data_IF_266369365650
#
_entry.id   IF_266369365650
#
_cell.length_a   1.000
_cell.length_b   1.000
_cell.length_c   1.000
_cell.angle_alpha   90.00
_cell.angle_beta   90.00
_cell.angle_gamma   90.00
#
_symmetry.space_group_name_H-M   'P 1'
#
loop_
_entity.id
_entity.type
_entity.pdbx_description
1 polymer ?
#
# COMPACT_ATOMS: atom_id res chain seq x y z
N UNK A 1 21.43 33.64 -10.31
CA UNK A 1 20.88 32.59 -11.28
C UNK A 1 19.61 31.95 -10.15
N UNK A 2 18.51 32.30 -10.53
CA UNK A 2 17.44 31.58 -10.12
C UNK A 2 17.65 29.80 -10.53
N UNK A 3 17.57 29.02 -9.63
CA UNK A 3 17.51 27.93 -9.99
C UNK A 3 15.99 27.45 -10.23
N UNK A 4 15.47 27.01 -11.54
CA UNK A 4 13.99 26.88 -11.80
C UNK A 4 14.15 25.22 -10.96
N UNK A 5 13.27 25.58 -9.79
CA UNK A 5 12.45 24.63 -9.29
C UNK A 5 11.47 23.62 -10.36
N UNK A 6 12.55 22.36 -10.65
CA UNK A 6 12.00 21.43 -11.51
C UNK A 6 10.39 21.11 -10.36
N UNK A 7 9.40 21.32 -11.13
CA UNK A 7 8.07 20.52 -10.78
C UNK A 7 8.83 19.16 -10.28
N UNK A 8 8.23 18.56 -9.41
CA UNK A 8 8.35 17.31 -8.43
C UNK A 8 7.12 16.28 -9.10
N UNK A 9 7.50 14.69 -9.62
CA UNK A 9 6.54 13.79 -10.24
C UNK A 9 4.87 14.67 -9.96
N UNK A 10 4.70 14.59 -8.14
CA UNK A 10 3.90 14.49 -7.34
C UNK A 10 3.18 15.79 -8.05
N UNK A 11 4.22 17.07 -8.34
CA UNK A 11 3.08 18.14 -9.10
C UNK A 11 2.84 17.84 -10.50
N UNK A 12 2.97 17.02 -11.50
CA UNK A 12 2.96 16.71 -12.79
C UNK A 12 1.80 15.44 -13.09
N UNK A 13 1.34 14.71 -11.95
CA UNK A 13 0.49 13.95 -11.53
C UNK A 13 -0.92 14.39 -11.02
N UNK A 14 -0.99 15.44 -10.22
CA UNK A 14 -1.81 16.57 -10.23
C UNK A 14 -2.06 17.70 -11.24
N UNK A 15 -1.17 18.12 -11.93
CA UNK A 15 -1.45 18.93 -13.30
C UNK A 15 -2.29 18.19 -14.22
N UNK A 16 -1.68 16.37 -14.39
CA UNK A 16 -2.00 15.70 -15.22
C UNK A 16 -3.78 14.99 -15.14
N UNK A 17 -3.86 15.50 -14.05
CA UNK A 17 -5.74 14.76 -12.99
C UNK A 17 -6.25 16.03 -13.37
N UNK A 18 -5.56 17.46 -12.94
CA UNK A 18 -6.50 18.76 -13.05
C UNK A 18 -6.86 19.02 -14.43
N UNK A 19 -5.89 18.60 -15.58
CA UNK A 19 -6.14 18.91 -16.82
C UNK A 19 -6.84 17.87 -17.80
N UNK A 20 -7.04 16.33 -17.43
CA UNK A 20 -7.66 15.53 -17.14
C UNK A 20 -9.64 15.81 -17.34
N UNK A 21 -9.35 16.23 -15.73
CA UNK A 21 -11.12 16.72 -15.51
C UNK A 21 -11.23 17.19 -16.41
N UNK A 22 -10.56 19.34 -16.67
CA UNK A 22 -10.60 20.12 -17.69
C UNK A 22 -11.26 19.56 -19.00
N UNK A 23 -10.65 18.88 -19.41
CA UNK A 23 -10.88 17.90 -20.81
C UNK A 23 -11.98 17.04 -21.17
N UNK A 24 -12.12 16.44 -19.37
CA UNK A 24 -13.13 15.59 -19.59
C UNK A 24 -14.80 16.80 -19.71
N UNK A 25 -14.49 17.28 -18.74
CA UNK A 25 -15.73 18.39 -18.93
C UNK A 25 -15.51 19.02 -20.13
N UNK A 26 -14.94 19.34 -21.15
CA UNK A 26 -15.81 19.59 -21.95
C UNK A 26 -15.99 18.63 -23.19
N UNK A 27 -15.40 17.55 -23.32
CA UNK A 27 -16.24 16.43 -23.93
C UNK A 27 -17.26 15.83 -23.71
N UNK A 28 -17.34 15.97 -22.27
CA UNK A 28 -18.91 15.99 -21.53
C UNK A 28 -19.86 16.83 -22.45
N UNK A 29 -19.49 18.23 -22.53
CA UNK A 29 -20.48 19.04 -23.56
C UNK A 29 -20.54 19.11 -24.74
N UNK A 30 -19.45 19.01 -25.20
CA UNK A 30 -19.41 18.88 -26.92
C UNK A 30 -19.95 17.53 -27.46
N UNK A 31 -20.13 15.86 -26.42
CA UNK A 31 -20.22 14.88 -27.22
C UNK A 31 -18.94 14.31 -27.68
N UNK A 32 -19.63 13.64 -28.88
CA UNK A 32 -18.47 12.42 -29.49
C UNK A 32 -17.43 11.09 -28.63
N UNK A 33 -17.01 10.54 -28.96
CA UNK A 33 -16.19 9.51 -28.67
C UNK A 33 -15.06 9.80 -28.77
N UNK A 34 -14.18 10.73 -28.47
CA UNK A 34 -12.76 10.98 -29.17
C UNK A 34 -12.19 10.42 -27.48
N UNK A 35 -12.72 11.08 -26.16
CA UNK A 35 -11.66 10.55 -25.07
C UNK A 35 -11.70 8.89 -24.72
N UNK A 36 -12.91 8.04 -25.31
CA UNK A 36 -12.94 6.60 -25.55
C UNK A 36 -12.27 5.81 -26.43
N UNK A 37 -11.97 6.77 -27.77
CA UNK A 37 -11.64 6.47 -28.40
C UNK A 37 -10.07 6.68 -28.98
N UNK A 38 -9.31 7.07 -28.37
CA UNK A 38 -8.16 7.50 -28.31
C UNK A 38 -7.58 7.80 -26.56
N UNK A 39 -8.09 8.64 -25.90
CA UNK A 39 -7.31 9.03 -24.92
C UNK A 39 -7.94 7.35 -23.57
N UNK A 40 -8.76 6.83 -23.78
CA UNK A 40 -8.73 5.61 -22.46
C UNK A 40 -7.87 4.61 -22.88
N UNK A 41 -7.17 4.29 -24.53
CA UNK A 41 -6.35 3.26 -25.21
C UNK A 41 -4.97 3.68 -24.48
N UNK A 42 -4.60 4.95 -24.61
CA UNK A 42 -3.28 5.49 -23.55
C UNK A 42 -3.54 5.29 -22.01
N UNK A 43 -4.59 5.24 -21.21
CA UNK A 43 -4.91 5.15 -20.32
C UNK A 43 -4.72 3.55 -19.54
N UNK A 44 -5.23 3.07 -20.64
CA UNK A 44 -5.16 1.21 -20.79
C UNK A 44 -4.03 0.68 -20.85
N UNK A 45 -3.23 1.30 -21.69
CA UNK A 45 -2.09 0.60 -21.87
C UNK A 45 -1.15 1.20 -20.46
N UNK A 46 -0.99 2.34 -20.00
CA UNK A 46 -0.31 2.97 -18.56
C UNK A 46 -1.02 1.27 -17.29
N UNK A 47 -2.26 1.10 -17.11
CA UNK A 47 -3.01 0.30 -16.95
C UNK A 47 -2.17 -1.24 -16.53
N UNK A 48 -2.37 -1.36 -18.17
CA UNK A 48 -1.06 -2.58 -18.51
C UNK A 48 0.27 -2.81 -18.25
N UNK A 49 1.11 -1.66 -18.17
CA UNK A 49 2.11 -1.85 -18.14
C UNK A 49 2.32 -1.99 -16.32
N UNK A 50 1.16 -0.97 -15.83
CA UNK A 50 1.41 -1.57 -14.13
C UNK A 50 0.43 -3.05 -13.45
N UNK A 51 -0.64 -3.66 -14.24
CA UNK A 51 -0.50 -4.70 -14.51
C UNK A 51 1.11 -5.91 -14.76
N UNK A 52 1.74 -5.96 -15.88
CA UNK A 52 2.60 -6.62 -15.56
C UNK A 52 3.56 -6.17 -14.45
N UNK A 53 3.60 -6.00 -14.22
CA UNK A 53 4.74 -5.45 -12.81
C UNK A 53 4.15 -6.19 -11.48
N UNK A 54 2.72 -6.40 -11.20
CA UNK A 54 2.36 -7.15 -10.27
C UNK A 54 2.91 -8.54 -10.07
N UNK A 55 3.22 -9.25 -10.50
CA UNK A 55 3.86 -11.23 -10.08
C UNK A 55 5.69 -10.60 -10.00
N UNK A 56 5.85 -9.97 -10.89
CA UNK A 56 7.75 -9.33 -10.45
C UNK A 56 7.95 -9.10 -9.01
N UNK A 57 7.21 -7.81 -8.62
CA UNK A 57 7.03 -7.02 -7.83
C UNK A 57 6.72 -8.06 -6.27
N UNK A 58 5.67 -8.46 -6.46
CA UNK A 58 5.39 -9.77 -5.44
C UNK A 58 6.33 -10.22 -5.04
N UNK A 59 6.76 -11.22 -5.93
CA UNK A 59 7.75 -12.34 -6.06
C UNK A 59 8.64 -11.83 -5.32
N UNK A 60 9.29 -11.31 -6.02
CA UNK A 60 10.89 -10.49 -5.11
C UNK A 60 10.85 -9.33 -3.98
N UNK A 61 9.82 -8.91 -4.26
CA UNK A 61 10.02 -7.97 -2.84
C UNK A 61 9.69 -8.31 -1.34
N UNK A 62 8.98 -10.11 -1.82
CA UNK A 62 8.39 -10.64 -0.30
C UNK A 62 9.55 -11.71 -0.17
N UNK A 63 9.71 -12.01 -1.21
CA UNK A 63 11.04 -13.06 -1.14
C UNK A 63 12.60 -12.60 -0.13
N UNK A 64 13.02 -11.27 -0.41
CA UNK A 64 13.55 -10.35 -0.01
C UNK A 64 13.16 -9.97 1.17
N UNK A 65 11.89 -9.96 1.56
CA UNK A 65 11.57 -9.71 3.33
C UNK A 65 11.41 -10.61 3.92
N UNK A 66 11.57 -12.06 3.07
CA UNK A 66 11.83 -12.80 4.23
C UNK A 66 12.64 -13.13 4.51
N UNK A 67 13.90 -13.28 3.20
CA UNK A 67 15.09 -13.32 3.49
C UNK A 67 16.01 -12.48 4.62
N UNK A 68 15.49 -11.04 5.16
CA UNK A 68 16.18 -10.01 5.49
C UNK A 68 15.50 -10.64 7.11
N UNK A 69 14.36 -11.85 7.27
CA UNK A 69 14.06 -12.44 8.83
C UNK A 69 15.72 -13.07 9.00
N UNK A 70 16.10 -13.09 8.86
CA UNK A 70 17.36 -14.03 9.31
C UNK A 70 18.00 -13.00 9.99
N UNK A 71 18.33 -11.43 9.76
CA UNK A 71 19.00 -10.65 10.62
C UNK A 71 17.81 -10.35 11.99
N UNK A 72 16.23 -10.94 11.93
CA UNK A 72 15.50 -10.31 13.22
C UNK A 72 16.37 -11.77 14.11
N UNK A 73 16.54 -13.15 13.72
CA UNK A 73 16.60 -14.18 14.58
C UNK A 73 18.16 -13.37 14.96
N UNK A 74 19.15 -13.03 14.43
CA UNK A 74 20.19 -12.52 14.69
C UNK A 74 19.88 -11.69 15.89
N UNK A 75 19.17 -10.52 15.79
CA UNK A 75 18.57 -9.64 16.98
C UNK A 75 18.16 -10.26 17.71
N UNK A 76 17.39 -10.94 17.54
CA UNK A 76 16.78 -11.98 18.87
C UNK A 76 15.11 -11.18 19.40
N UNK A 77 14.75 -11.75 20.22
CA UNK A 77 13.86 -10.78 20.71
C UNK A 77 13.11 -9.73 20.12
N UNK A 78 14.06 -8.73 20.02
CA UNK A 78 13.85 -7.09 19.24
C UNK A 78 12.98 -7.80 17.95
N UNK A 79 14.11 -8.17 17.55
CA UNK A 79 13.33 -8.58 16.19
C UNK A 79 11.71 -9.06 15.55
N UNK A 80 11.81 -10.38 16.39
CA UNK A 80 10.26 -11.17 16.55
C UNK A 80 9.06 -10.19 17.14
N UNK A 81 9.58 -9.23 18.13
CA UNK A 81 8.42 -8.45 18.65
C UNK A 81 8.18 -7.61 17.33
N UNK A 82 8.85 -6.70 16.19
CA UNK A 82 8.73 -5.82 15.64
C UNK A 82 8.03 -6.40 14.79
N UNK A 83 8.28 -7.70 14.03
CA UNK A 83 7.79 -8.46 13.11
C UNK A 83 5.94 -8.73 13.51
N UNK A 84 5.96 -9.11 14.68
CA UNK A 84 4.37 -9.86 15.66
C UNK A 84 3.98 -8.10 15.43
N UNK A 85 4.31 -7.27 16.18
CA UNK A 85 3.61 -5.96 16.48
C UNK A 85 3.02 -5.43 14.63
N UNK A 86 4.08 -5.32 14.05
CA UNK A 86 3.52 -4.44 12.13
C UNK A 86 2.65 -5.35 11.77
N UNK A 87 2.60 -7.41 11.47
CA UNK A 87 1.92 -7.92 11.16
C UNK A 87 0.15 -7.62 11.96
N UNK A 88 0.43 -7.49 13.52
CA UNK A 88 -0.84 -6.81 14.13
C UNK A 88 -1.50 -5.63 14.00
N UNK A 89 -0.77 -4.50 13.76
CA UNK A 89 -1.05 -3.20 13.28
C UNK A 89 -1.89 -2.93 12.13
N UNK A 90 -1.05 -3.66 11.17
CA UNK A 90 -1.37 -3.60 9.70
C UNK A 90 -3.12 -4.68 9.50
N UNK A 91 -3.44 -5.74 9.73
CA UNK A 91 -4.20 -6.24 9.94
C UNK A 91 -5.25 -5.58 10.62
N UNK A 92 -5.01 -4.95 11.67
CA UNK A 92 -6.17 -3.77 12.46
C UNK A 92 -6.40 -2.45 11.32
N UNK A 93 -5.40 -2.27 10.99
CA UNK A 93 -5.28 -1.21 9.83
C UNK A 93 -6.13 -1.46 8.42
N UNK A 94 -6.43 -2.73 7.99
CA UNK A 94 -7.43 -3.09 7.16
C UNK A 94 -8.88 -3.20 7.74
N UNK A 95 -8.83 -3.68 8.86
CA UNK A 95 -10.52 -3.77 9.47
C UNK A 95 -10.95 -2.45 9.90
N UNK A 96 -9.84 -1.43 10.06
CA UNK A 96 -10.59 0.15 10.71
C UNK A 96 -10.93 0.50 9.06
N UNK A 97 -9.87 0.33 7.84
CA UNK A 97 -10.19 0.81 7.07
C UNK A 97 -11.67 -0.18 5.94
N UNK A 98 -11.98 -1.04 6.32
CA UNK A 98 -13.30 -1.42 5.86
C UNK A 98 -14.68 -1.22 7.02
N UNK A 99 -14.73 -1.07 7.82
CA UNK A 99 -15.32 -0.23 8.89
C UNK A 99 -15.98 0.85 8.16
N UNK A 100 -14.57 1.60 8.14
CA UNK A 100 -14.97 3.15 8.04
C UNK A 100 -15.52 3.17 6.38
N UNK A 101 -15.18 2.84 5.97
CA UNK A 101 -15.43 3.01 4.32
C UNK A 101 -16.70 2.15 4.26
N UNK A 102 -17.15 0.96 5.03
CA UNK A 102 -18.70 0.58 4.72
C UNK A 102 -19.54 1.76 5.39
N UNK A 103 -19.49 1.97 6.86
CA UNK A 103 -20.33 3.37 6.89
C UNK A 103 -20.71 4.64 5.84
N UNK A 104 -19.19 4.69 5.09
CA UNK A 104 -20.04 5.46 4.09
C UNK A 104 -19.90 4.94 1.96
N UNK A 105 -20.35 4.00 2.05
CA UNK A 105 -20.79 2.98 1.24
C UNK A 105 -21.63 3.77 0.00
N UNK A 106 -22.92 4.18 0.99
CA UNK A 106 -24.15 5.12 0.60
C UNK A 106 -23.35 5.37 -0.32
N UNK A 107 -23.04 6.62 -0.31
CA UNK A 107 -22.57 7.72 -0.91
C UNK A 107 -21.52 7.54 -2.30
N UNK A 108 -21.38 6.90 -2.29
CA UNK A 108 -20.90 5.72 -3.90
C UNK A 108 -21.55 5.79 -4.65
N UNK A 109 -21.10 6.38 -6.09
CA UNK A 109 -22.08 6.10 -7.25
C UNK A 109 -21.78 4.62 -7.51
N UNK A 110 -22.83 4.43 -8.25
CA UNK A 110 -22.75 3.10 -9.58
C UNK A 110 -22.48 3.84 -10.43
N UNK A 111 -21.66 3.37 -11.34
CA UNK A 111 -21.33 4.06 -12.56
C UNK A 111 -21.82 3.45 -13.96
N UNK A 112 -22.61 3.80 -14.80
CA UNK A 112 -23.01 3.39 -16.02
C UNK A 112 -22.37 2.41 -16.80
N UNK A 113 -22.74 1.41 -17.28
CA UNK A 113 -22.36 0.08 -17.87
C UNK A 113 -20.94 0.41 -19.27
N UNK A 114 -21.42 1.61 -19.82
CA UNK A 114 -20.64 2.04 -20.78
C UNK A 114 -19.25 2.35 -20.13
N UNK A 115 -18.86 2.48 -18.86
CA UNK A 115 -17.41 2.54 -18.10
C UNK A 115 -16.97 1.28 -18.33
N UNK A 116 -17.68 0.32 -17.91
CA UNK A 116 -17.58 -1.14 -17.27
C UNK A 116 -18.08 -1.83 -18.50
N UNK A 117 -18.30 -1.56 -19.59
CA UNK A 117 -18.29 -2.45 -20.98
C UNK A 117 -17.60 -2.81 -21.46
N UNK A 118 -17.66 -4.43 -20.79
CA UNK A 118 -16.40 -5.12 -21.77
C UNK A 118 -15.39 -6.05 -20.59
N UNK A 119 -16.23 -5.68 -19.20
CA UNK A 119 -16.05 -6.33 -17.84
C UNK A 119 -17.33 -7.47 -17.38
N UNK A 120 -17.64 -8.35 -17.70
CA UNK A 120 -18.47 -9.23 -17.28
C UNK A 120 -17.94 -9.29 -16.18
N UNK A 121 -18.43 -8.73 -15.10
CA UNK A 121 -18.41 -9.53 -13.85
C UNK A 121 -19.43 -10.64 -13.76
N UNK A 122 -18.83 -11.54 -14.03
CA UNK A 122 -19.76 -12.61 -13.44
C UNK A 122 -19.43 -12.82 -11.89
N UNK A 123 -20.17 -12.81 -10.97
CA UNK A 123 -20.78 -12.39 -9.28
C UNK A 123 -20.44 -13.62 -9.31
N UNK A 124 -19.61 -14.65 -9.07
CA UNK A 124 -18.88 -15.22 -8.93
C UNK A 124 -19.40 -15.63 -7.22
N UNK A 125 -19.79 -17.41 -7.04
CA UNK A 125 -20.02 -17.06 -5.67
C UNK A 125 -19.78 -17.24 -4.93
N UNK A 126 -19.19 -16.51 -3.52
CA UNK A 126 -18.24 -16.29 -2.32
C UNK A 126 -17.71 -17.99 -2.13
N UNK A 127 -16.47 -17.95 -2.67
CA UNK A 127 -15.55 -19.37 -2.27
C UNK A 127 -15.83 -19.21 -0.86
N UNK A 128 -15.92 -21.13 -0.58
CA UNK A 128 -15.86 -22.07 1.27
C UNK A 128 -14.83 -21.33 1.78
N UNK A 129 -14.87 -20.55 2.62
CA UNK A 129 -13.53 -19.97 3.53
C UNK A 129 -12.43 -21.73 3.27
N UNK A 130 -12.50 -22.83 3.27
CA UNK A 130 -11.84 -24.21 3.46
C UNK A 130 -11.26 -23.96 2.39
N UNK A 131 -11.70 -24.09 1.32
CA UNK A 131 -11.34 -24.30 -0.52
C UNK A 131 -10.10 -23.12 -0.80
N UNK A 132 -10.67 -21.26 -0.20
CA UNK A 132 -9.81 -20.73 -0.06
C UNK A 132 -8.63 -20.70 0.70
N UNK A 133 -8.71 -21.42 1.74
CA UNK A 133 -7.40 -21.81 2.48
C UNK A 133 -6.62 -22.77 1.88
N UNK A 134 -7.17 -23.92 1.26
CA UNK A 134 -6.53 -25.31 0.70
C UNK A 134 -6.04 -24.29 -0.97
N UNK A 135 -6.95 -23.34 -1.81
CA UNK A 135 -6.05 -22.70 -2.98
C UNK A 135 -4.91 -21.83 -2.80
N UNK A 136 -4.83 -21.04 -1.18
CA UNK A 136 -3.68 -20.63 -1.07
C UNK A 136 -2.31 -21.17 -1.26
N UNK A 137 -2.57 -22.51 -1.10
CA UNK A 137 -1.24 -23.39 -1.36
C UNK A 137 -0.97 -23.88 -2.90
N UNK A 138 -0.10 -23.16 -3.66
CA UNK A 138 0.26 -23.94 -5.06
C UNK A 138 0.54 -25.25 -5.03
N UNK A 139 -0.10 -26.11 -6.19
CA UNK A 139 0.11 -27.09 -6.47
C UNK A 139 1.09 -26.91 -7.67
N UNK A 140 1.55 -25.59 -8.92
CA UNK A 140 2.45 -25.56 -9.45
C UNK A 140 2.85 -23.95 -9.56
N UNK A 141 4.47 -24.15 -9.42
CA UNK A 141 4.78 -22.94 -9.37
C UNK A 141 4.23 -21.56 -10.25
N UNK A 142 4.54 -22.04 -11.71
CA UNK A 142 3.89 -21.09 -12.89
C UNK A 142 2.44 -20.51 -12.80
N UNK A 143 1.73 -21.52 -12.56
CA UNK A 143 0.22 -21.68 -13.17
C UNK A 143 -0.01 -20.14 -12.11
N UNK A 144 -0.04 -20.11 -11.17
CA UNK A 144 -0.61 -18.70 -9.94
C UNK A 144 -0.18 -17.58 -10.41
N UNK A 145 1.39 -17.58 -11.32
CA UNK A 145 1.73 -16.22 -11.73
C UNK A 145 0.97 -15.85 -13.18
N UNK A 146 0.69 -16.96 -14.11
CA UNK A 146 0.40 -16.72 -15.34
C UNK A 146 -1.37 -16.54 -14.88
N UNK A 147 -2.22 -16.74 -14.18
CA UNK A 147 -3.23 -16.74 -13.74
C UNK A 147 -3.27 -15.25 -12.87
N UNK A 148 -2.25 -14.70 -12.23
CA UNK A 148 -2.37 -13.46 -11.06
C UNK A 148 -3.13 -13.57 -10.39
N UNK A 149 -3.06 -15.11 -9.66
CA UNK A 149 -4.07 -15.39 -8.52
C UNK A 149 -2.56 -15.22 -7.29
N UNK A 150 -2.99 -14.13 -6.80
CA UNK A 150 -1.72 -13.44 -5.82
C UNK A 150 -1.25 -13.91 -4.07
N UNK A 151 -2.51 -14.70 -3.92
CA UNK A 151 -2.25 -15.40 -2.44
C UNK A 151 -1.21 -16.63 -2.82
N UNK A 152 -1.26 -17.62 -3.22
CA UNK A 152 -0.32 -18.67 -3.97
C UNK A 152 1.20 -18.14 -4.52
N UNK A 153 0.66 -16.93 -5.06
CA UNK A 153 2.53 -15.99 -5.47
C UNK A 153 3.16 -15.55 -4.14
N UNK A 154 2.25 -15.20 -3.17
CA UNK A 154 2.81 -14.67 -1.87
C UNK A 154 3.18 -15.80 -1.55
N UNK A 155 2.50 -17.53 -1.40
CA UNK A 155 2.86 -18.14 -0.67
C UNK A 155 4.19 -18.93 -0.85
N UNK A 156 4.34 -19.14 -2.01
CA UNK A 156 5.72 -19.39 -2.98
C UNK A 156 7.04 -18.69 -2.60
N UNK A 157 6.79 -17.07 -2.71
CA UNK A 157 7.99 -16.16 -2.20
C UNK A 157 8.27 -16.33 -0.90
N UNK A 158 7.41 -16.82 0.12
CA UNK A 158 7.33 -17.02 1.50
C UNK A 158 8.52 -18.20 1.43
N UNK A 159 7.89 -19.53 1.06
CA UNK A 159 8.56 -20.56 0.76
C UNK A 159 10.01 -20.24 0.30
N UNK A 160 10.33 -19.30 -0.62
CA UNK A 160 11.53 -19.49 -1.50
C UNK A 160 12.36 -18.89 -0.10
N UNK A 161 11.97 -17.82 -0.34
CA UNK A 161 12.38 -17.20 0.92
C UNK A 161 13.21 -17.49 2.02
N UNK A 162 12.08 -18.56 2.53
CA UNK A 162 12.70 -19.44 3.69
C UNK A 162 13.59 -20.30 3.44
N UNK A 163 13.35 -21.15 2.10
CA UNK A 163 14.44 -21.89 1.59
C UNK A 163 16.07 -21.72 1.36
N UNK A 164 15.93 -20.30 0.93
CA UNK A 164 17.29 -19.39 0.82
C UNK A 164 18.23 -19.63 2.26
N UNK A 165 16.80 -18.51 2.79
CA UNK A 165 17.38 -19.00 4.50
C UNK A 165 17.96 -20.08 5.18
N UNK A 166 17.26 -21.26 5.22
CA UNK A 166 17.29 -22.87 5.31
C UNK A 166 18.98 -22.98 4.91
N UNK A 167 18.96 -22.92 3.76
CA UNK A 167 20.29 -23.10 2.48
C UNK A 167 21.42 -22.91 3.05
N UNK A 168 21.61 -21.56 4.36
CA UNK A 168 22.59 -20.87 5.16
C UNK A 168 23.89 -20.12 3.90
N UNK A 169 24.92 -20.52 3.96
CA UNK A 169 25.99 -19.96 2.57
C UNK A 169 25.54 -20.50 1.34
N UNK A 170 25.31 -22.03 1.24
CA UNK A 170 25.00 -22.29 -0.28
C UNK A 170 23.54 -21.17 -1.16
N UNK A 171 23.07 -20.87 -0.03
CA UNK A 171 21.43 -19.59 -0.37
C UNK A 171 22.15 -18.44 -0.39
N UNK A 172 23.54 -17.76 -0.26
CA UNK A 172 23.88 -16.31 -0.06
C UNK A 172 24.13 -15.91 -1.84
N UNK A 173 24.74 -17.28 -2.85
CA UNK A 173 24.12 -16.87 -4.33
C UNK A 173 22.99 -16.17 -4.38
N UNK A 174 21.62 -16.93 -4.17
CA UNK A 174 20.38 -16.80 -4.90
C UNK A 174 19.65 -15.80 -3.55
N UNK A 175 20.36 -15.25 -2.60
CA UNK A 175 19.89 -14.56 -1.83
C UNK A 175 20.60 -12.95 -2.48
N UNK A 176 21.88 -12.84 -2.93
CA UNK A 176 21.83 -11.78 -3.78
C UNK A 176 21.80 -11.46 -4.95
N UNK A 177 20.83 -12.61 -5.91
CA UNK A 177 20.15 -12.94 -6.91
C UNK A 177 18.96 -12.23 -6.42
N UNK A 178 18.17 -12.51 -5.60
CA UNK A 178 16.77 -12.03 -5.54
C UNK A 178 17.35 -10.64 -4.93
N UNK A 179 18.05 -10.15 -4.56
CA UNK A 179 18.31 -8.39 -4.13
C UNK A 179 18.29 -7.89 -5.80
N UNK A 180 19.58 -8.18 -6.66
CA UNK A 180 19.77 -8.00 -7.97
C UNK A 180 18.72 -7.78 -8.67
N UNK A 181 17.51 -8.65 -8.70
CA UNK A 181 16.43 -8.80 -9.05
C UNK A 181 15.12 -8.03 -8.95
N UNK A 182 15.29 -7.51 -7.60
CA UNK A 182 14.18 -6.53 -6.54
C UNK A 182 14.71 -5.33 -7.27
N UNK A 183 16.16 -4.68 -7.41
CA UNK A 183 16.35 -3.63 -7.77
C UNK A 183 16.11 -3.37 -9.15
N UNK A 184 16.51 -4.03 -10.00
CA UNK A 184 16.06 -4.37 -11.47
C UNK A 184 14.51 -4.28 -11.73
N UNK A 185 13.18 -4.68 -10.63
CA UNK A 185 12.40 -4.82 -11.10
C UNK A 185 11.83 -3.58 -10.41
N UNK A 186 12.08 -2.73 -9.44
CA UNK A 186 12.05 -1.48 -8.86
C UNK A 186 12.39 -0.13 -9.80
N UNK A 187 13.18 -0.19 -10.53
CA UNK A 187 13.94 0.53 -12.03
C UNK A 187 12.70 0.46 -12.28
N UNK A 188 12.37 -0.87 -13.32
CA UNK A 188 11.48 -0.88 -14.20
C UNK A 188 10.20 0.08 -13.85
N UNK A 189 9.23 -0.63 -12.50
CA UNK A 189 8.39 0.46 -11.83
C UNK A 189 8.52 1.48 -11.79
N UNK A 190 9.57 2.18 -11.17
CA UNK A 190 9.93 3.82 -11.18
C UNK A 190 9.83 4.23 -12.54
N UNK A 191 9.87 3.72 -13.96
CA UNK A 191 10.46 3.92 -15.20
C UNK A 191 8.46 4.23 -15.53
N UNK A 192 7.82 3.06 -15.15
CA UNK A 192 6.48 2.86 -15.57
C UNK A 192 5.49 4.10 -14.44
N UNK A 193 5.90 4.55 -12.87
CA UNK A 193 5.22 5.57 -12.44
C UNK A 193 5.93 6.86 -12.78
N UNK A 194 7.03 7.02 -13.78
CA UNK A 194 7.11 7.97 -14.58
C UNK A 194 5.94 8.78 -15.84
N UNK A 195 5.08 7.57 -16.13
CA UNK A 195 4.14 7.92 -16.91
C UNK A 195 3.01 8.58 -16.69
N UNK A 196 2.50 8.34 -14.93
CA UNK A 196 1.40 8.10 -14.43
C UNK A 196 0.97 9.71 -14.32
N UNK A 197 1.91 11.10 -14.70
CA UNK A 197 1.04 11.72 -15.11
C UNK A 197 0.42 11.89 -16.46
N UNK A 198 0.49 11.07 -17.52
CA UNK A 198 -0.17 10.92 -18.59
C UNK A 198 -1.27 10.27 -18.73
N UNK A 199 -1.12 8.55 -18.08
CA UNK A 199 -1.91 7.78 -17.75
C UNK A 199 -3.01 8.67 -17.03
N UNK A 200 -2.88 9.08 -16.11
CA UNK A 200 -3.92 9.58 -15.24
C UNK A 200 -4.71 10.70 -15.87
N UNK A 201 -4.00 11.49 -16.39
CA UNK A 201 -4.43 13.14 -17.25
C UNK A 201 -5.60 12.04 -18.40
N UNK A 202 -5.17 10.67 -18.99
CA UNK A 202 -6.14 10.33 -19.96
C UNK A 202 -7.26 9.55 -19.13
N UNK A 203 -7.18 8.74 -18.49
CA UNK A 203 -8.01 8.38 -17.58
C UNK A 203 -9.08 9.14 -17.07
N UNK A 204 -8.58 10.20 -16.26
CA UNK A 204 -9.93 11.59 -16.06
C UNK A 204 -10.29 11.95 -17.04
N UNK A 205 -9.55 12.17 -18.25
CA UNK A 205 -10.12 13.22 -19.11
C UNK A 205 -11.69 12.04 -19.51
N UNK A 206 -11.63 10.51 -19.81
CA UNK A 206 -12.14 9.70 -20.07
C UNK A 206 -13.52 9.27 -18.87
N UNK A 207 -13.16 9.32 -18.52
CA UNK A 207 -13.96 8.72 -16.87
C UNK A 207 -14.60 10.17 -16.73
N UNK A 208 -14.76 11.33 -16.63
CA UNK A 208 -15.52 12.72 -16.49
C UNK A 208 -16.09 13.08 -17.72
N UNK A 209 -15.66 12.85 -18.86
CA UNK A 209 -16.11 12.59 -20.02
C UNK A 209 -17.28 11.99 -20.34
N UNK A 210 -17.54 10.66 -19.53
CA UNK A 210 -19.27 9.97 -19.64
C UNK A 210 -19.38 9.77 -18.13
N UNK A 211 -19.13 9.83 -17.20
CA UNK A 211 -19.97 10.33 -15.67
C UNK A 211 -20.07 11.82 -15.32
N UNK A 212 -19.18 12.42 -15.29
CA UNK A 212 -19.79 14.05 -15.55
C UNK A 212 -19.47 14.50 -13.72
N UNK A 213 -19.61 15.18 -13.53
CA UNK A 213 -19.19 16.26 -11.96
C UNK A 213 -19.82 15.07 -10.77
N UNK A 214 -20.29 13.97 -11.31
CA UNK A 214 -20.72 12.82 -9.95
C UNK A 214 -19.54 12.31 -10.04
N UNK A 215 -18.87 11.53 -10.87
CA UNK A 215 -17.35 10.86 -10.38
C UNK A 215 -16.25 11.17 -9.64
N UNK A 216 -16.48 13.24 -9.99
CA UNK A 216 -15.16 13.91 -9.06
C UNK A 216 -15.38 14.59 -7.89
N UNK A 217 -16.68 14.24 -6.90
CA UNK A 217 -17.44 15.00 -5.84
C UNK A 217 -17.00 13.16 -5.12
N UNK A 218 -17.27 11.79 -5.77
CA UNK A 218 -17.09 10.67 -5.02
C UNK A 218 -15.53 10.32 -4.88
N UNK A 219 -14.85 11.01 -5.83
CA UNK A 219 -13.11 10.88 -5.55
C UNK A 219 -12.79 12.07 -4.46
N UNK A 220 -13.28 12.81 -4.12
CA UNK A 220 -13.41 13.47 -3.16
C UNK A 220 -13.40 13.17 -1.73
N UNK A 221 -15.14 12.11 -1.73
CA UNK A 221 -15.65 11.68 -0.97
C UNK A 221 -14.39 10.49 0.08
N UNK A 222 -14.00 9.46 -1.46
CA UNK A 222 -13.29 8.27 -1.01
C UNK A 222 -11.83 8.89 -0.61
N UNK A 223 -11.69 9.77 -0.77
CA UNK A 223 -10.20 10.25 -0.39
C UNK A 223 -10.77 11.28 1.07
N UNK A 224 -11.20 11.57 1.46
CA UNK A 224 -12.08 12.38 3.12
C UNK A 224 -12.10 10.73 3.79
N UNK A 225 -12.76 9.81 3.46
CA UNK A 225 -13.16 8.45 3.63
C UNK A 225 -11.71 7.90 4.33
N UNK A 226 -10.89 7.70 3.57
CA UNK A 226 -9.29 7.20 3.79
C UNK A 226 -8.90 8.26 4.66
N UNK A 227 -8.68 9.30 4.53
CA UNK A 227 -8.51 10.35 5.73
C UNK A 227 -9.01 10.07 6.94
N UNK A 228 -9.95 9.55 7.54
CA UNK A 228 -11.04 9.51 8.70
C UNK A 228 -10.22 8.69 9.02
N UNK A 229 -10.07 6.94 7.76
CA UNK A 229 -9.53 5.79 8.60
C UNK A 229 -8.32 6.25 9.22
N UNK A 230 -7.25 6.61 8.52
CA UNK A 230 -5.99 7.32 8.61
C UNK A 230 -6.21 8.11 10.05
N UNK A 231 -6.35 8.91 10.36
CA UNK A 231 -7.33 9.34 11.94
C UNK A 231 -7.45 8.74 12.83
N UNK A 232 -8.47 7.50 12.49
CA UNK A 232 -8.99 7.18 13.87
C UNK A 232 -7.92 5.64 13.67
N UNK A 233 -7.29 5.23 13.30
CA UNK A 233 -5.83 4.39 13.10
C UNK A 233 -4.97 5.06 14.17
N UNK A 234 -4.46 6.42 14.04
CA UNK A 234 -3.58 7.07 14.79
C UNK A 234 -3.90 7.46 15.81
N UNK A 235 -5.04 7.23 16.19
CA UNK A 235 -5.99 8.42 17.31
C UNK A 235 -6.64 7.10 18.36
N UNK A 236 -6.45 5.80 17.61
CA UNK A 236 -7.08 4.15 18.07
C UNK A 236 -5.32 3.68 18.44
N UNK A 237 -5.27 2.90 17.63
CA UNK A 237 -4.14 2.31 17.51
C UNK A 237 -2.61 2.65 18.24
N UNK A 238 -2.00 3.92 17.71
CA UNK A 238 -0.80 4.17 17.73
C UNK A 238 -0.57 5.08 18.94
N UNK A 239 -2.27 6.04 19.53
CA UNK A 239 -1.82 6.69 20.64
C UNK A 239 -2.18 5.42 21.90
N UNK A 240 -2.64 4.58 21.65
CA UNK A 240 -2.92 3.69 22.73
C UNK A 240 -1.32 2.72 22.91
N UNK A 241 -0.79 2.37 21.74
CA UNK A 241 0.26 1.66 21.84
C UNK A 241 1.42 2.60 22.62
N UNK A 242 1.65 4.04 21.85
CA UNK A 242 2.35 4.88 22.65
C UNK A 242 2.18 4.95 24.02
N UNK A 243 0.67 5.04 24.84
CA UNK A 243 0.48 5.10 26.26
C UNK A 243 0.81 3.68 26.86
N UNK A 244 0.52 2.92 26.34
CA UNK A 244 0.39 1.49 27.35
C UNK A 244 1.42 0.77 27.20
N UNK A 245 2.36 0.58 25.80
CA UNK A 245 3.61 -0.01 25.70
C UNK A 245 4.49 0.51 25.54
N UNK A 246 4.95 1.72 25.53
CA UNK A 246 6.33 2.69 25.48
C UNK A 246 5.57 3.52 27.07
N UNK A 247 4.61 3.73 27.36
CA UNK A 247 4.52 4.66 28.18
C UNK A 247 4.82 5.88 28.32
N UNK A 248 4.92 6.77 27.10
CA UNK A 248 5.04 8.01 26.40
C UNK A 248 3.55 8.73 26.36
N UNK A 249 3.39 10.11 26.62
CA UNK A 249 2.27 10.70 26.64
C UNK A 249 2.23 10.33 24.94
N UNK A 250 0.99 10.74 24.35
CA UNK A 250 0.94 10.32 22.98
C UNK A 250 0.45 11.90 22.43
N UNK A 251 0.49 13.04 22.60
CA UNK A 251 0.68 14.52 22.75
C UNK A 251 1.90 14.34 22.85
N UNK A 252 3.22 14.08 23.63
CA UNK A 252 4.56 14.18 23.43
C UNK A 252 5.06 13.18 22.28
N UNK A 253 4.43 12.31 21.82
CA UNK A 253 4.79 11.40 20.68
C UNK A 253 4.48 12.07 19.41
N UNK A 254 3.67 13.01 19.22
CA UNK A 254 3.48 13.33 18.17
C UNK A 254 3.51 14.58 17.90
N UNK A 255 4.16 15.57 18.53
CA UNK A 255 4.87 16.61 18.89
C UNK A 255 6.32 16.18 18.51
N UNK A 256 7.11 14.84 18.57
CA UNK A 256 8.30 14.66 18.62
C UNK A 256 8.48 14.47 17.26
N UNK A 257 7.35 13.42 16.67
CA UNK A 257 7.49 12.91 15.55
C UNK A 257 6.95 13.97 14.19
N UNK A 258 6.43 14.93 14.42
CA UNK A 258 5.83 15.68 13.89
C UNK A 258 6.98 16.00 11.96
N UNK A 259 7.96 16.25 12.29
CA UNK A 259 8.79 16.43 11.34
C UNK A 259 9.16 15.77 10.28
N UNK A 260 9.00 14.24 10.82
CA UNK A 260 8.91 12.91 9.88
C UNK A 260 8.07 13.03 9.22
N UNK A 261 6.64 13.32 10.27
CA UNK A 261 5.33 13.02 9.83
C UNK A 261 5.20 14.44 8.25
N UNK A 262 5.63 15.36 8.42
CA UNK A 262 5.17 16.54 7.37
C UNK A 262 6.52 16.02 6.29
N UNK A 263 7.54 15.48 6.16
CA UNK A 263 8.40 14.83 5.18
C UNK A 263 7.74 13.87 4.63
N UNK A 264 6.96 12.87 5.49
CA UNK A 264 6.66 11.56 4.38
C UNK A 264 5.52 12.52 3.97
N UNK A 265 4.62 12.97 4.30
CA UNK A 265 2.98 13.65 3.88
C UNK A 265 3.47 14.64 2.43
N UNK A 266 4.87 14.99 1.80
CA UNK A 266 5.54 15.92 1.46
C UNK A 266 5.88 15.15 0.27
N UNK A 267 7.33 14.33 0.79
CA UNK A 267 7.88 13.44 -0.13
C UNK A 267 7.06 11.91 -0.70
N UNK A 268 6.16 11.55 -0.22
CA UNK A 268 5.37 10.06 -0.39
C UNK A 268 6.12 8.93 -0.04
N UNK A 269 7.61 9.31 0.82
CA UNK A 269 8.52 7.92 0.64
C UNK A 269 8.90 7.58 1.95
N UNK A 270 8.88 6.40 2.56
CA UNK A 270 8.91 6.27 3.98
C UNK A 270 11.07 6.07 3.85
N UNK A 271 11.41 5.54 2.53
CA UNK A 271 13.08 5.44 2.43
C UNK A 271 13.22 6.98 2.75
N UNK A 272 12.94 8.01 2.05
CA UNK A 272 13.61 9.31 1.90
C UNK A 272 12.82 9.96 3.43
N UNK A 273 11.88 9.47 4.53
CA UNK A 273 11.98 9.97 5.47
C UNK A 273 12.78 9.29 6.44
N UNK A 274 13.03 8.23 6.39
CA UNK A 274 14.18 7.34 7.30
C UNK A 274 15.04 7.69 8.05
N UNK A 275 15.73 8.80 7.94
CA UNK A 275 16.70 9.63 8.40
C UNK A 275 16.17 10.26 9.44
N UNK A 276 15.43 11.36 8.94
CA UNK A 276 14.54 12.17 10.00
C UNK A 276 13.43 10.97 11.10
N UNK A 277 13.32 10.26 10.51
CA UNK A 277 12.56 9.19 11.49
C UNK A 277 13.13 9.05 12.79
N UNK A 278 14.20 9.00 12.15
CA UNK A 278 15.20 7.89 13.24
C UNK A 278 16.03 9.47 14.37
N UNK A 279 15.99 10.30 13.46
CA UNK A 279 16.56 11.73 14.28
C UNK A 279 15.25 11.67 15.56
N UNK A 280 13.98 12.18 15.09
CA UNK A 280 13.04 12.13 15.85
C UNK A 280 12.66 11.35 16.59
N UNK A 281 13.04 9.85 16.62
CA UNK A 281 12.81 8.83 17.58
C UNK A 281 14.00 8.87 18.34
N UNK A 282 15.13 9.26 18.18
CA UNK A 282 16.37 9.27 19.21
C UNK A 282 16.18 10.62 20.03
N UNK A 283 16.39 11.77 19.52
CA UNK A 283 15.43 12.53 20.41
C UNK A 283 13.76 12.36 21.04
N UNK A 284 13.30 11.73 21.09
CA UNK A 284 12.33 11.34 21.80
C UNK A 284 12.67 10.34 22.97
N UNK A 285 14.40 10.12 23.25
CA UNK A 285 14.44 8.92 23.62
C UNK A 285 15.13 7.13 23.49
N UNK A 286 14.41 7.20 22.14
CA UNK A 286 14.91 6.01 21.69
C UNK A 286 16.17 5.65 21.86
N UNK A 287 16.57 4.17 21.69
CA UNK A 287 17.77 3.73 22.16
C UNK A 287 18.62 3.57 20.89
N UNK A 288 19.58 4.51 19.78
CA UNK A 288 19.74 4.20 18.53
C UNK A 288 20.07 2.99 18.26
N UNK A 289 20.44 1.53 18.81
CA UNK A 289 20.51 0.91 18.41
C UNK A 289 19.06 -0.16 17.59
N UNK A 290 18.42 0.65 18.28
CA UNK A 290 16.95 -0.08 18.19
C UNK A 290 16.05 0.39 16.74
N UNK A 291 16.71 2.21 16.85
CA UNK A 291 15.68 2.68 15.74
C UNK A 291 16.69 2.86 14.46
N UNK A 292 17.82 2.45 14.69
CA UNK A 292 18.63 2.31 13.57
C UNK A 292 18.06 0.59 12.57
N UNK A 293 17.51 -0.33 13.48
CA UNK A 293 17.20 -1.74 13.53
C UNK A 293 15.59 -1.52 12.75
N UNK A 294 14.88 -1.25 13.66
CA UNK A 294 13.45 -1.27 13.67
C UNK A 294 13.04 -0.28 12.58
N UNK A 295 13.23 0.94 12.13
CA UNK A 295 12.78 1.90 11.64
C UNK A 295 12.88 2.25 9.81
N UNK A 296 14.17 1.19 9.88
CA UNK A 296 14.75 0.58 8.29
C UNK A 296 13.75 -0.56 8.07
N UNK A 297 13.49 -1.47 8.62
CA UNK A 297 12.65 -2.46 8.90
C UNK A 297 11.07 -2.05 8.37
N UNK A 298 10.78 -1.18 9.10
CA UNK A 298 9.45 -0.86 9.01
C UNK A 298 8.99 0.17 7.78
N UNK A 299 9.95 0.37 7.08
CA UNK A 299 9.44 1.29 5.91
C UNK A 299 9.68 0.06 5.16
N UNK A 300 9.85 -0.70 4.89
CA UNK A 300 9.24 -1.78 4.12
C UNK A 300 8.84 -3.35 4.30
N UNK A 301 7.97 -3.09 6.05
CA UNK A 301 7.05 -4.23 6.03
C UNK A 301 5.94 -3.58 6.88
N UNK A 302 6.19 -1.95 7.31
CA UNK A 302 5.08 -1.89 8.22
C UNK A 302 4.19 -0.86 7.08
N UNK A 303 3.02 -1.12 6.99
CA UNK A 303 2.29 -0.22 5.51
C UNK A 303 1.10 -0.54 5.83
N UNK A 304 0.48 -0.62 7.29
CA UNK A 304 -0.65 0.33 8.04
C UNK A 304 -1.56 1.29 6.64
N UNK A 305 -0.79 2.34 6.60
CA UNK A 305 -1.80 3.52 5.77
C UNK A 305 -2.41 2.67 4.13
N UNK A 306 -1.28 1.74 3.63
CA UNK A 306 -1.22 1.44 2.56
C UNK A 306 -2.36 0.11 2.35
N UNK A 307 -2.41 -0.34 3.47
CA UNK A 307 -3.15 -1.45 3.95
C UNK A 307 -4.80 -0.54 4.38
N UNK A 308 -4.95 0.20 4.79
CA UNK A 308 -6.32 1.23 4.31
C UNK A 308 -6.78 1.62 3.35
N UNK A 309 -5.69 2.00 2.49
CA UNK A 309 -6.08 2.53 1.14
C UNK A 309 -6.80 1.37 0.33
N UNK A 310 -5.98 0.23 0.74
CA UNK A 310 -6.39 -0.80 -0.15
C UNK A 310 -7.56 -1.31 0.21
N UNK A 311 -8.30 -1.41 1.26
CA UNK A 311 -9.48 -1.39 1.97
C UNK A 311 -10.27 -0.99 1.31
N UNK A 312 -10.33 0.75 1.70
CA UNK A 312 -11.50 1.59 0.74
C UNK A 312 -11.06 2.08 -0.25
N UNK A 313 -10.23 1.54 -1.37
CA UNK A 313 -10.34 1.89 -2.57
C UNK A 313 -10.86 0.50 -3.19
N UNK A 314 -11.28 -0.28 -2.61
CA UNK A 314 -11.34 -2.02 -3.21
C UNK A 314 -12.81 -1.73 -2.90
N UNK A 315 -13.24 -1.64 -1.88
CA UNK A 315 -15.03 -1.20 -1.54
C UNK A 315 -15.42 0.05 -2.57
N UNK A 316 -14.86 1.06 -2.86
CA UNK A 316 -15.31 2.34 -3.37
C UNK A 316 -15.18 1.67 -4.97
N UNK A 317 -14.27 0.83 -5.30
CA UNK A 317 -14.46 0.41 -6.94
C UNK A 317 -15.61 -0.68 -6.60
N UNK A 318 -15.72 -1.51 -6.11
CA UNK A 318 -16.61 -2.40 -5.67
C UNK A 318 -18.48 -1.74 -5.63
N UNK A 319 -18.22 -0.86 -5.22
CA UNK A 319 -19.75 0.18 -5.29
C UNK A 319 -19.76 0.90 -7.11
N UNK A 320 -18.62 1.17 -7.39
CA UNK A 320 -18.68 2.24 -8.88
C UNK A 320 -19.15 0.60 -9.65
N UNK A 321 -19.20 -0.33 -9.35
CA UNK A 321 -19.12 -1.59 -10.23
C UNK A 321 -20.55 -2.31 -9.89
N UNK A 322 -21.00 -1.63 -8.86
CA UNK A 322 -22.77 -2.14 -8.75
C UNK A 322 -22.20 -3.48 -7.67
N UNK A 323 -21.37 -3.81 -7.30
CA UNK A 323 -20.72 -5.20 -6.27
C UNK A 323 -20.65 -4.77 -4.93
N UNK A 324 -21.43 -5.97 -4.19
CA UNK A 324 -21.80 -6.07 -2.89
C UNK A 324 -20.69 -6.64 -2.53
N UNK A 325 -19.17 -6.13 -1.43
CA UNK A 325 -18.61 -7.20 -0.99
C UNK A 325 -19.26 -7.95 0.01
N UNK A 326 -18.74 -9.48 -0.21
CA UNK A 326 -19.37 -10.56 0.89
C UNK A 326 -17.96 -10.35 2.16
N UNK A 327 -18.81 -10.75 3.40
CA UNK A 327 -18.08 -10.47 4.47
C UNK A 327 -16.53 -12.04 4.33
N UNK A 328 -16.94 -12.78 3.32
CA UNK A 328 -15.49 -13.50 2.70
C UNK A 328 -14.49 -12.97 2.29
N UNK A 329 -15.35 -12.32 1.13
CA UNK A 329 -14.44 -11.14 0.19
C UNK A 329 -13.93 -9.93 1.43
N UNK A 330 -14.42 -9.34 2.32
CA UNK A 330 -13.58 -8.57 2.56
C UNK A 330 -12.69 -9.10 3.82
N UNK A 331 -13.10 -10.50 4.48
CA UNK A 331 -11.99 -11.12 5.21
C UNK A 331 -10.55 -11.64 3.74
N UNK A 332 -10.97 -12.04 3.06
CA UNK A 332 -9.83 -11.70 2.06
C UNK A 332 -8.85 -10.49 1.91
N UNK A 333 -9.89 -9.07 1.44
CA UNK A 333 -8.99 -8.69 1.76
C UNK A 333 -7.80 -7.93 3.25
N UNK A 334 -8.48 -8.25 4.08
CA UNK A 334 -7.66 -8.43 5.43
C UNK A 334 -6.25 -9.57 5.02
N UNK A 335 -6.28 -10.34 4.94
CA UNK A 335 -5.37 -11.37 4.55
C UNK A 335 -4.50 -10.84 3.37
N UNK A 336 -4.73 -10.46 2.06
CA UNK A 336 -4.42 -10.15 1.07
C UNK A 336 -3.54 -8.85 1.67
N UNK A 337 -4.20 -7.89 1.78
CA UNK A 337 -3.83 -6.44 2.28
C UNK A 337 -2.27 -6.80 3.57
N UNK A 338 -2.85 -7.27 4.40
CA UNK A 338 -1.97 -7.88 5.40
C UNK A 338 -0.44 -8.52 4.89
N UNK A 339 -0.68 -9.80 4.14
CA UNK A 339 0.42 -10.27 3.78
C UNK A 339 1.53 -9.36 2.45
N UNK A 340 0.79 -8.60 1.66
CA UNK A 340 1.02 -7.88 0.70
C UNK A 340 2.00 -6.57 1.19
N UNK A 341 1.61 -6.34 2.86
CA UNK A 341 2.62 -5.43 2.96
C UNK A 341 4.00 -5.55 3.63
N UNK A 342 3.92 -7.06 3.77
CA UNK A 342 5.48 -7.58 3.94
C UNK A 342 6.65 -7.42 2.44
N UNK A 343 7.22 -6.94 2.87
CA UNK A 343 8.35 -6.45 1.25
C UNK A 343 7.72 -5.74 0.87
N UNK A 344 6.34 -4.56 1.04
CA UNK A 344 6.30 -3.33 -0.11
C UNK A 344 7.23 -2.53 -0.16
N UNK A 345 7.89 -1.84 -1.09
CA UNK A 345 8.54 -0.73 -1.03
C UNK A 345 7.90 0.32 -0.70
N UNK A 346 8.86 1.25 0.12
CA UNK A 346 8.99 2.52 0.97
C UNK A 346 9.15 3.11 0.13
N UNK A 347 8.24 3.32 -1.63
CA UNK A 347 8.23 4.32 -2.55
C UNK A 347 6.96 4.96 -2.96
N UNK A 348 7.12 6.23 -3.77
CA UNK A 348 5.82 6.54 -4.08
C UNK A 348 5.03 5.75 -5.36
N UNK A 349 3.95 5.51 -5.38
CA UNK A 349 3.15 4.59 -6.55
C UNK A 349 3.18 3.16 -6.01
N UNK A 350 3.79 2.37 -5.47
CA UNK A 350 3.79 1.22 -4.56
C UNK A 350 2.50 0.87 -4.47
N UNK A 351 1.55 1.09 -3.85
CA UNK A 351 0.10 0.97 -3.24
C UNK A 351 -0.71 0.97 -4.80
N UNK A 352 -0.67 1.34 -6.11
CA UNK A 352 -1.42 0.91 -6.74
C UNK A 352 -1.60 -0.47 -7.22
N UNK A 353 -0.10 -1.35 -7.18
CA UNK A 353 0.66 -2.45 -7.38
C UNK A 353 -0.28 -3.43 -6.64
N UNK A 354 0.00 -2.90 -5.18
CA UNK A 354 -0.94 -3.79 -4.40
C UNK A 354 -2.57 -3.71 -4.16
N UNK A 355 -2.78 -2.83 -4.65
CA UNK A 355 -4.52 -2.33 -4.82
C UNK A 355 -4.76 -3.69 -5.84
N UNK A 356 -3.69 -3.63 -7.02
CA UNK A 356 -4.37 -4.89 -8.09
C UNK A 356 -4.27 -5.92 -7.34
N UNK A 357 -3.28 -6.09 -6.59
CA UNK A 357 -3.43 -7.64 -6.08
C UNK A 357 -4.89 -7.93 -5.27
N UNK A 358 -5.09 -6.84 -4.28
CA UNK A 358 -6.63 -7.04 -3.77
C UNK A 358 -7.92 -7.30 -4.47
N UNK A 359 -8.15 -6.15 -5.74
CA UNK A 359 -8.71 -6.31 -6.74
C UNK A 359 -9.36 -7.72 -7.20
N UNK A 360 -8.08 -8.31 -7.78
CA UNK A 360 -7.96 -9.47 -7.92
C UNK A 360 -8.18 -10.70 -7.76
N UNK A 361 -7.84 -10.62 -5.87
CA UNK A 361 -7.81 -11.78 -5.22
C UNK A 361 -9.91 -11.36 -4.53
N UNK A 362 -10.46 -10.77 -4.85
CA UNK A 362 -11.69 -10.69 -4.44
C UNK A 362 -12.60 -10.49 -6.05
N UNK A 363 -12.21 -10.52 -7.25
CA UNK A 363 -12.63 -11.15 -7.77
C UNK A 363 -12.75 -9.59 -8.85
N UNK A 364 -13.03 -8.73 -8.55
CA UNK A 364 -13.16 -7.27 -8.91
C UNK A 364 -11.98 -6.89 -10.23
N UNK A 365 -12.65 -6.27 -10.86
CA UNK A 365 -11.77 -5.81 -12.43
C UNK A 365 -10.48 -4.94 -11.95
N UNK A 366 -9.30 -5.07 -12.10
CA UNK A 366 -7.96 -4.16 -11.81
C UNK A 366 -8.16 -2.74 -13.04
N UNK A 367 -8.87 -2.72 -13.77
CA UNK A 367 -9.44 -1.21 -14.59
C UNK A 367 -10.26 -0.54 -13.67
N UNK A 368 -10.51 -0.57 -12.81
CA UNK A 368 -11.28 -0.07 -11.86
C UNK A 368 -10.35 0.71 -11.08
N UNK A 369 -9.27 0.74 -11.31
CA UNK A 369 -7.72 1.20 -10.40
C UNK A 369 -7.57 2.77 -11.38
N UNK A 370 -8.27 2.90 -12.47
CA UNK A 370 -8.05 3.78 -13.69
C UNK A 370 -8.94 4.87 -12.87
N UNK A 371 -10.31 4.41 -12.16
CA UNK A 371 -11.10 5.30 -11.24
C UNK A 371 -10.45 6.17 -10.27
N UNK A 372 -9.14 5.58 -9.90
CA UNK A 372 -8.79 6.25 -8.64
C UNK A 372 -7.68 6.36 -8.73
N UNK A 373 -7.10 6.10 -9.90
CA UNK A 373 -5.62 6.27 -9.86
C UNK A 373 -5.55 8.10 -10.29
N UNK A 374 -6.12 9.37 -10.24
CA UNK A 374 -6.20 10.23 -10.34
C UNK A 374 -5.72 11.24 -9.04
N UNK A 375 -6.63 10.84 -8.23
CA UNK A 375 -6.20 10.93 -6.63
C UNK A 375 -5.27 10.25 -6.05
N UNK A 376 -4.55 9.19 -6.58
CA UNK A 376 -3.88 8.28 -5.78
C UNK A 376 -3.08 9.24 -5.31
N UNK A 377 -2.55 9.77 -5.82
CA UNK A 377 -1.07 10.78 -4.68
C UNK A 377 -1.55 11.19 -3.37
N UNK A 378 -2.87 11.79 -3.26
CA UNK A 378 -3.48 12.16 -1.96
C UNK A 378 -3.56 11.02 -1.01
N UNK A 379 -3.98 9.46 -1.43
CA UNK A 379 -4.08 8.77 -0.72
C UNK A 379 -2.14 8.42 0.16
N UNK A 380 -1.63 8.74 -1.20
CA UNK A 380 -0.02 8.47 -0.83
C UNK A 380 0.65 9.63 -0.33
N UNK A 381 0.10 10.72 0.23
CA UNK A 381 0.78 11.54 1.37
C UNK A 381 -0.18 10.84 3.00
N UNK A 382 -1.30 10.53 3.13
CA UNK A 382 -1.77 9.89 4.16
C UNK A 382 -1.52 8.60 4.31
N UNK A 383 -0.97 7.60 3.40
CA UNK A 383 -0.60 6.64 4.13
C UNK A 383 0.70 6.46 4.17
N UNK A 384 1.74 7.35 3.41
CA UNK A 384 3.07 6.94 3.74
C UNK A 384 3.57 7.77 5.16
N UNK A 385 2.77 8.71 5.67
CA UNK A 385 2.84 9.54 7.06
C UNK A 385 2.33 8.52 7.80
N UNK A 386 1.17 7.77 7.73
CA UNK A 386 0.96 6.49 8.76
C UNK A 386 1.93 5.78 8.88
N UNK A 387 2.39 5.14 7.92
CA UNK A 387 3.32 4.24 7.96
C UNK A 387 4.29 4.52 8.85
N UNK A 388 4.88 5.33 8.30
CA UNK A 388 6.29 6.17 9.18
C UNK A 388 6.05 6.05 11.08
N UNK A 389 4.83 6.72 11.20
CA UNK A 389 4.56 6.98 12.21
C UNK A 389 3.76 5.67 12.94
N UNK A 390 3.55 4.57 12.46
CA UNK A 390 3.66 3.30 12.92
C UNK A 390 5.15 2.18 13.34
N UNK A 391 6.12 2.75 12.29
CA UNK A 391 7.86 2.79 12.55
C UNK A 391 8.12 3.35 14.00
N UNK A 392 7.55 4.35 13.97
CA UNK A 392 8.26 5.13 15.66
C UNK A 392 7.81 4.70 16.44
N UNK A 393 6.32 4.77 16.00
CA UNK A 393 5.26 3.62 17.54
C UNK A 393 6.20 2.80 17.91
N UNK A 394 6.56 1.61 16.83
CA UNK A 394 7.28 0.29 17.58
C UNK A 394 8.39 0.74 17.80
N UNK A 395 9.49 1.79 17.58
CA UNK A 395 11.13 2.16 17.80
C UNK A 395 10.99 2.79 19.11
N UNK A 396 9.79 3.24 19.57
CA UNK A 396 9.92 3.57 21.04
C UNK A 396 9.32 2.85 21.91
N UNK A 397 8.33 1.66 21.35
CA UNK A 397 7.88 0.61 22.76
C UNK A 397 8.98 -0.27 22.60
N UNK A 398 9.59 -0.57 21.78
CA UNK A 398 10.93 -1.46 21.82
C UNK A 398 12.01 -0.88 22.57
N UNK A 399 12.54 0.23 22.07
CA UNK A 399 13.68 0.57 23.15
C UNK A 399 13.17 0.96 24.91
N UNK A 400 11.33 0.75 25.39
CA UNK A 400 11.30 1.07 26.48
C UNK A 400 11.65 -0.63 26.80
N UNK A 401 11.50 -1.70 26.35
CA UNK A 401 11.18 -3.01 26.49
C UNK A 401 12.67 -3.40 26.72
N UNK A 402 13.67 -2.60 25.29
CA UNK A 402 15.28 -3.28 25.72
C UNK A 402 15.92 -2.88 27.29
N UNK A 403 15.31 -1.08 27.24
CA UNK A 403 15.60 -0.90 28.54
C UNK A 403 15.51 -1.11 30.05
N UNK A 404 14.17 -1.96 30.37
CA UNK A 404 14.26 -2.47 31.34
C UNK A 404 14.57 -4.13 31.21
N UNK A 405 14.98 -4.49 29.93
CA UNK A 405 15.55 -5.68 30.25
C UNK A 405 17.26 -5.84 30.80
N UNK A 406 17.76 -4.32 29.86
CA UNK A 406 18.74 -3.84 30.28
C UNK A 406 19.09 -3.49 32.44
N UNK A 407 18.14 -3.16 32.57
CA UNK A 407 18.11 -2.75 34.26
C UNK A 407 18.03 -3.84 34.96
N UNK A 408 16.69 -5.24 34.86
CA UNK A 408 16.93 -6.25 35.11
C UNK A 408 17.83 -7.05 35.12
N UNK A 409 19.06 -7.01 34.30
CA UNK A 409 20.27 -7.74 34.53
C UNK A 409 21.34 -7.10 34.75
N UNK A 410 20.89 -5.67 34.79
CA UNK A 410 22.21 -4.91 35.96
C UNK A 410 21.90 -5.24 37.54
N UNK A 411 20.71 -5.98 38.19
CA UNK A 411 20.08 -5.90 38.86
C UNK A 411 20.04 -6.86 39.85
N UNK A 412 20.65 -8.18 38.70
CA UNK A 412 20.98 -9.77 38.85
C UNK A 412 22.59 -9.64 39.31
#
# INVERSE_FOLDING_TARGET
MQEKRKLNLAAWIIIGMLAGIAVGFVFLKVGGTFTTDYLKPVGTIYINLLKFMVVPVVLFSITKGVIALDDLKKVGSVGIKTFIYYICTTAFAVVVGLVVVNCFKGFFPVLDSSVTSGLEYTATEAPKIMDVIVNIFPDNLFKPMVETNMLPVIVIAIFFGAGILASGEKGRMASNLVDSLEDVVMKVLMMIIKLTPIGVFCLMADVVAVNGAKIVGSLAIVVGVAYIAYILHIAIVYSCSVKFLSGMSPIKFFKGIAPAMLTAFTTTSSNATLPINIECCNDMGAEPEISSFVLPLGATINMDGTAIYQAVAAVFIACCYGVDLTIGQMAMIVVTATLASIGTAGVSGAGMIMLSMVLIQVGLPVEGIAIIAGVDKLFDMGRTTLNITGDATCAMWLSKVERNNKEKLAAK
#
